data_IF_937622718384
#
_entry.id   IF_937622718384
#
_cell.length_a   1.000
_cell.length_b   1.000
_cell.length_c   1.000
_cell.angle_alpha   90.00
_cell.angle_beta   90.00
_cell.angle_gamma   90.00
#
_symmetry.space_group_name_H-M   'P 1'
#
loop_
_entity.id
_entity.type
_entity.pdbx_description
1 polymer ?
#
# COMPACT_ATOMS: atom_id res chain seq x y z
N UNK A 1 48.74 -36.00 -53.50
CA UNK A 1 47.37 -35.71 -53.97
C UNK A 1 47.14 -35.14 -52.81
N UNK A 2 46.88 -33.70 -52.01
CA UNK A 2 46.43 -33.09 -50.86
C UNK A 2 45.12 -32.80 -50.56
N UNK A 3 43.87 -33.57 -50.12
CA UNK A 3 42.50 -32.67 -50.01
C UNK A 3 42.76 -31.47 -48.99
N UNK A 4 42.29 -30.74 -49.74
CA UNK A 4 41.93 -29.80 -48.67
C UNK A 4 40.37 -29.35 -48.30
N UNK A 5 40.18 -29.90 -46.94
CA UNK A 5 38.81 -29.89 -46.51
C UNK A 5 38.62 -28.04 -45.44
N UNK A 6 37.78 -27.60 -46.55
CA UNK A 6 37.21 -26.01 -46.03
C UNK A 6 36.59 -26.72 -44.90
N UNK A 7 36.59 -26.08 -43.69
CA UNK A 7 35.54 -25.95 -42.42
C UNK A 7 35.00 -24.58 -42.58
N UNK A 8 33.82 -24.26 -42.74
CA UNK A 8 32.56 -23.56 -43.01
C UNK A 8 32.62 -23.00 -41.33
N UNK A 9 32.84 -22.21 -41.22
CA UNK A 9 32.41 -22.02 -39.57
C UNK A 9 31.28 -20.94 -39.82
N UNK A 10 29.87 -21.62 -39.35
CA UNK A 10 28.79 -21.09 -39.02
C UNK A 10 28.83 -20.05 -37.77
N UNK A 11 29.00 -18.47 -37.84
CA UNK A 11 28.78 -17.43 -37.08
C UNK A 11 26.76 -17.61 -36.91
N UNK A 12 26.27 -17.94 -35.61
CA UNK A 12 25.14 -18.39 -35.15
C UNK A 12 25.24 -16.74 -34.35
N UNK A 13 24.37 -15.97 -34.57
CA UNK A 13 24.53 -14.17 -34.40
C UNK A 13 23.44 -14.91 -33.13
N UNK A 14 24.30 -14.13 -31.91
CA UNK A 14 23.05 -14.19 -30.42
C UNK A 14 22.86 -13.11 -31.00
N UNK A 15 21.07 -12.96 -31.36
CA UNK A 15 19.89 -12.03 -31.31
C UNK A 15 19.98 -11.71 -29.65
N UNK A 16 20.52 -10.45 -28.34
CA UNK A 16 20.16 -10.21 -27.69
C UNK A 16 19.05 -10.02 -27.55
N UNK A 17 18.26 -10.07 -26.75
CA UNK A 17 16.73 -9.39 -27.09
C UNK A 17 16.80 -7.96 -26.64
N UNK A 18 16.47 -7.22 -27.40
CA UNK A 18 16.52 -5.80 -26.64
C UNK A 18 15.79 -5.52 -25.52
N UNK A 19 16.39 -5.10 -24.73
CA UNK A 19 15.48 -5.12 -23.39
C UNK A 19 14.63 -3.78 -23.54
N UNK A 20 12.96 -4.17 -23.51
CA UNK A 20 11.94 -3.12 -23.88
C UNK A 20 12.07 -2.06 -22.75
N UNK A 21 12.17 -0.56 -23.35
CA UNK A 21 12.41 0.56 -22.18
C UNK A 21 11.22 0.77 -21.88
N UNK A 22 11.57 0.76 -20.44
CA UNK A 22 10.18 1.33 -19.34
C UNK A 22 9.37 2.17 -20.25
N UNK A 23 7.91 2.09 -20.26
CA UNK A 23 6.91 3.22 -20.63
C UNK A 23 7.73 4.43 -19.98
N UNK A 24 7.20 5.67 -21.39
CA UNK A 24 7.36 6.79 -20.39
C UNK A 24 5.92 7.46 -20.09
N UNK A 25 5.95 8.08 -18.47
CA UNK A 25 4.85 7.84 -17.93
C UNK A 25 4.30 10.03 -17.98
N UNK A 26 3.34 9.74 -18.04
CA UNK A 26 2.62 11.16 -18.15
C UNK A 26 2.05 11.59 -16.55
N UNK A 27 2.37 12.99 -15.96
CA UNK A 27 1.53 13.47 -15.18
C UNK A 27 1.04 14.39 -15.12
N UNK A 28 -0.18 14.31 -14.43
CA UNK A 28 -0.66 15.55 -13.88
C UNK A 28 -1.18 15.68 -12.84
N UNK A 29 -1.76 17.40 -12.39
CA UNK A 29 -2.23 17.52 -11.29
C UNK A 29 -3.58 18.11 -11.37
N UNK A 30 -4.67 17.37 -10.48
CA UNK A 30 -6.34 17.73 -10.54
C UNK A 30 -6.73 18.09 -9.31
N UNK A 31 -7.39 19.09 -9.69
CA UNK A 31 -8.30 19.91 -7.95
C UNK A 31 -9.70 19.11 -8.05
N UNK A 32 -10.02 18.30 -7.52
CA UNK A 32 -11.33 17.33 -7.38
C UNK A 32 -12.51 18.23 -6.53
N UNK A 33 -13.57 18.82 -6.53
CA UNK A 33 -14.19 20.03 -6.12
C UNK A 33 -14.65 18.49 -4.85
N UNK A 34 -14.95 19.23 -3.84
CA UNK A 34 -15.68 18.43 -2.76
C UNK A 34 -16.91 19.38 -1.92
N UNK A 35 -17.09 20.18 -2.03
CA UNK A 35 -18.23 21.24 -1.67
C UNK A 35 -17.61 22.30 -1.09
N UNK A 36 -18.70 23.39 -0.88
CA UNK A 36 -18.27 24.62 -0.31
C UNK A 36 -17.01 25.60 -0.67
N UNK A 37 -16.56 25.67 -2.30
CA UNK A 37 -15.38 25.53 -2.25
C UNK A 37 -13.60 25.08 -1.94
N UNK A 38 -14.05 23.88 -1.12
CA UNK A 38 -12.94 23.19 -1.06
C UNK A 38 -12.74 22.04 -1.71
N UNK A 39 -11.64 21.99 -2.33
CA UNK A 39 -11.05 21.07 -3.50
C UNK A 39 -9.62 19.95 -2.92
N UNK A 40 -10.08 18.57 -3.07
CA UNK A 40 -8.75 17.62 -3.08
C UNK A 40 -7.88 17.48 -4.35
N UNK A 41 -6.57 17.97 -3.55
CA UNK A 41 -5.72 17.82 -4.45
C UNK A 41 -5.53 16.04 -5.17
N UNK A 42 -4.67 15.35 -6.07
CA UNK A 42 -5.22 14.56 -6.85
C UNK A 42 -3.89 14.62 -7.55
N UNK A 43 -2.84 13.79 -7.71
CA UNK A 43 -1.51 13.40 -8.04
C UNK A 43 -1.98 12.24 -9.65
N UNK A 44 -2.31 12.09 -10.55
CA UNK A 44 -2.34 11.24 -11.81
C UNK A 44 -0.99 10.93 -12.15
N UNK A 45 -0.35 9.49 -12.26
CA UNK A 45 0.59 9.30 -13.20
C UNK A 45 -0.12 7.90 -14.03
N UNK A 46 0.38 7.81 -15.45
CA UNK A 46 -0.24 6.78 -16.40
C UNK A 46 0.89 6.71 -17.42
N UNK A 47 0.79 5.43 -17.98
CA UNK A 47 1.64 5.67 -19.50
C UNK A 47 1.50 6.63 -20.36
N UNK A 48 2.45 7.12 -21.10
CA UNK A 48 2.62 8.30 -21.83
C UNK A 48 1.39 7.41 -23.14
N UNK A 49 0.78 8.53 -24.05
CA UNK A 49 -0.41 8.10 -25.12
C UNK A 49 -1.83 7.30 -24.32
N UNK A 50 -1.66 6.73 -23.28
CA UNK A 50 -2.84 6.00 -23.14
C UNK A 50 -4.03 6.85 -22.59
N UNK A 51 -5.18 6.78 -23.28
CA UNK A 51 -6.16 7.53 -22.40
C UNK A 51 -6.72 6.76 -21.47
N UNK A 52 -7.48 5.40 -22.34
CA UNK A 52 -8.41 4.61 -22.08
C UNK A 52 -7.61 3.52 -21.12
N UNK A 53 -8.78 3.06 -20.17
CA UNK A 53 -8.08 2.18 -18.87
C UNK A 53 -9.19 1.33 -18.51
N UNK A 54 -9.36 0.17 -18.41
CA UNK A 54 -9.93 -0.36 -17.83
C UNK A 54 -10.53 -0.35 -16.86
N UNK A 55 -11.47 -1.10 -15.56
CA UNK A 55 -11.84 -0.81 -14.11
C UNK A 55 -10.74 -1.63 -13.68
N UNK A 56 -10.09 -2.58 -13.82
CA UNK A 56 -8.67 -3.11 -13.42
C UNK A 56 -7.81 -2.96 -13.75
N UNK A 57 -7.49 -1.69 -14.14
CA UNK A 57 -5.99 -1.10 -14.77
C UNK A 57 -6.47 0.42 -13.86
N UNK A 58 -7.33 0.67 -13.13
CA UNK A 58 -7.39 1.89 -12.21
C UNK A 58 -7.28 1.81 -10.73
N UNK A 59 -6.25 2.43 -10.37
CA UNK A 59 -5.86 2.50 -8.75
C UNK A 59 -5.76 3.96 -8.39
N UNK A 60 -6.24 3.94 -7.08
CA UNK A 60 -6.10 5.01 -5.84
C UNK A 60 -5.23 4.59 -5.01
N UNK A 61 -4.60 5.75 -4.40
CA UNK A 61 -3.44 5.68 -3.28
C UNK A 61 -3.79 6.26 -1.93
N UNK A 62 -4.28 5.72 -0.88
CA UNK A 62 -4.91 6.63 0.16
C UNK A 62 -3.87 7.00 1.10
N UNK A 63 -3.49 8.02 1.82
CA UNK A 63 -2.12 8.10 2.84
C UNK A 63 -3.04 7.84 4.33
N UNK A 64 -2.33 7.84 5.30
CA UNK A 64 -2.23 7.20 6.69
C UNK A 64 -2.68 8.87 7.65
N UNK A 65 -2.19 8.53 8.84
CA UNK A 65 -2.77 9.57 9.54
C UNK A 65 -1.60 11.29 9.75
N UNK A 66 -0.64 11.12 9.35
CA UNK A 66 0.05 12.43 9.36
C UNK A 66 0.81 12.90 8.25
N UNK A 67 1.22 12.21 7.30
CA UNK A 67 2.20 12.61 6.08
C UNK A 67 0.85 12.62 4.81
N UNK A 68 0.75 13.78 3.93
CA UNK A 68 0.17 13.49 2.54
C UNK A 68 0.61 12.46 1.56
N UNK A 69 -0.06 12.51 0.71
CA UNK A 69 -0.14 11.38 -0.27
C UNK A 69 1.54 11.10 -1.07
N UNK A 70 2.39 12.24 -0.91
CA UNK A 70 3.68 12.61 -1.01
C UNK A 70 4.55 11.37 -1.19
N UNK A 71 4.02 10.54 -0.46
CA UNK A 71 5.25 9.11 -0.21
C UNK A 71 4.73 8.15 -1.58
N UNK A 72 3.78 8.15 -2.10
CA UNK A 72 3.61 7.36 -3.18
C UNK A 72 3.93 7.70 -4.44
N UNK A 73 4.41 9.32 -4.64
CA UNK A 73 4.85 9.60 -5.66
C UNK A 73 6.29 10.03 -5.75
N UNK A 74 7.11 10.20 -4.70
CA UNK A 74 8.68 10.07 -4.28
C UNK A 74 9.53 9.10 -5.02
N UNK A 75 9.97 9.77 -5.88
CA UNK A 75 11.41 8.66 -6.69
C UNK A 75 12.33 8.38 -5.86
N UNK A 76 12.31 7.74 -4.51
CA UNK A 76 13.24 6.99 -3.71
C UNK A 76 14.42 6.24 -5.03
N UNK A 77 15.38 6.22 -4.91
CA UNK A 77 16.40 4.87 -5.67
C UNK A 77 15.75 5.08 -6.96
N UNK A 78 15.69 6.17 -7.69
CA UNK A 78 15.24 6.24 -9.23
C UNK A 78 13.17 5.90 -9.66
N UNK A 79 12.52 5.61 -8.76
CA UNK A 79 11.12 5.23 -9.14
C UNK A 79 10.48 5.66 -7.72
N UNK A 80 9.24 5.84 -7.46
CA UNK A 80 8.07 5.98 -6.84
C UNK A 80 7.10 4.92 -6.95
N UNK A 81 6.37 4.41 -5.95
CA UNK A 81 5.10 3.41 -6.03
C UNK A 81 4.33 3.57 -7.15
N UNK A 82 3.78 4.95 -7.76
CA UNK A 82 2.95 5.26 -8.78
C UNK A 82 3.66 4.86 -9.89
N UNK A 83 5.25 5.01 -10.48
CA UNK A 83 5.84 5.15 -11.60
C UNK A 83 5.72 3.82 -11.55
N UNK A 84 6.05 2.80 -10.59
CA UNK A 84 6.15 1.42 -10.48
C UNK A 84 4.39 0.76 -11.10
N UNK A 85 3.56 1.30 -10.43
CA UNK A 85 2.47 0.83 -11.11
C UNK A 85 2.22 0.96 -12.47
N UNK A 86 2.53 2.72 -12.86
CA UNK A 86 1.80 3.10 -14.14
C UNK A 86 2.80 2.25 -14.85
N UNK A 87 3.86 2.08 -15.02
CA UNK A 87 4.47 1.12 -15.66
C UNK A 87 4.49 0.21 -16.27
N UNK A 88 3.25 -0.52 -15.53
CA UNK A 88 2.36 -1.86 -15.69
C UNK A 88 1.00 -1.87 -16.16
N UNK A 89 1.20 -0.60 -16.95
CA UNK A 89 0.01 -0.28 -17.70
C UNK A 89 -0.97 0.31 -16.44
N UNK A 90 -1.19 0.54 -15.75
CA UNK A 90 -2.13 1.06 -14.67
C UNK A 90 -2.55 2.83 -15.07
N UNK A 91 -3.81 3.34 -15.07
CA UNK A 91 -4.07 4.52 -14.19
C UNK A 91 -3.69 4.86 -12.69
N UNK A 92 -2.71 5.51 -12.11
CA UNK A 92 -2.67 5.85 -10.79
C UNK A 92 -2.79 7.22 -10.17
N UNK A 93 -3.57 7.03 -9.21
CA UNK A 93 -4.27 8.23 -8.94
C UNK A 93 -3.19 8.28 -7.15
N UNK A 94 -3.23 9.54 -6.74
CA UNK A 94 -2.88 9.46 -5.26
C UNK A 94 -3.08 10.55 -4.72
N UNK A 95 -3.92 10.88 -3.69
CA UNK A 95 -4.96 12.14 -3.23
C UNK A 95 -4.46 12.48 -1.89
N UNK A 96 -4.31 13.65 -1.55
CA UNK A 96 -4.03 14.33 -0.42
C UNK A 96 -5.81 14.88 0.43
N UNK A 97 -6.02 13.82 1.37
CA UNK A 97 -7.02 14.19 2.31
C UNK A 97 -7.18 15.68 2.61
N UNK A 98 -8.53 15.88 3.06
CA UNK A 98 -8.85 17.24 3.49
C UNK A 98 -7.94 18.01 4.92
N UNK A 99 -7.37 19.04 4.52
CA UNK A 99 -6.12 19.68 5.39
C UNK A 99 -4.88 19.24 5.02
N UNK A 100 -5.08 18.13 4.56
CA UNK A 100 -3.25 17.67 4.14
C UNK A 100 -2.99 18.08 2.74
N UNK A 101 -1.66 18.32 3.06
CA UNK A 101 -0.46 18.81 1.21
C UNK A 101 -1.38 19.61 0.71
N UNK A 102 -1.60 19.48 -0.69
CA UNK A 102 -2.01 20.75 -1.35
C UNK A 102 -3.83 20.76 -1.65
N UNK A 103 -4.05 19.54 -0.65
CA UNK A 103 -5.81 20.09 -0.22
C UNK A 103 -5.89 20.92 0.18
N UNK A 104 -7.36 21.39 -0.12
CA UNK A 104 -7.67 23.02 0.77
C UNK A 104 -7.41 22.36 1.86
N UNK A 105 -7.37 23.62 2.85
CA UNK A 105 -6.86 23.65 4.63
C UNK A 105 -7.81 23.94 5.60
N UNK A 106 -8.41 23.56 5.97
CA UNK A 106 -9.65 24.42 6.88
C UNK A 106 -8.74 25.84 7.73
N UNK A 107 -9.79 26.85 7.41
CA UNK A 107 -9.54 27.92 8.72
C UNK A 107 -8.70 27.98 9.95
N UNK A 108 -9.19 26.32 10.35
CA UNK A 108 -8.74 26.55 11.77
C UNK A 108 -7.42 25.74 11.32
N UNK A 109 -6.31 25.36 10.48
CA UNK A 109 -5.19 24.99 10.55
C UNK A 109 -4.29 26.67 10.45
N UNK A 110 -5.16 27.60 10.47
CA UNK A 110 -3.97 28.87 10.32
C UNK A 110 -4.06 29.85 11.80
N UNK A 111 -5.65 29.41 12.51
CA UNK A 111 -5.39 29.45 14.09
C UNK A 111 -4.56 28.48 15.24
N UNK A 112 -4.84 28.93 16.55
CA UNK A 112 -4.42 28.00 17.50
C UNK A 112 -5.24 26.58 17.65
N UNK A 113 -4.02 25.35 18.09
CA UNK A 113 -5.05 23.92 17.48
C UNK A 113 -5.95 24.02 18.76
N UNK A 114 -5.61 24.44 19.46
CA UNK A 114 -6.91 23.92 20.59
C UNK A 114 -7.90 25.03 20.69
N UNK A 115 -8.10 26.11 19.92
CA UNK A 115 -9.09 26.88 19.20
C UNK A 115 -10.56 25.95 18.88
N UNK A 116 -10.12 25.23 18.04
CA UNK A 116 -11.21 24.24 17.17
C UNK A 116 -11.07 22.90 17.69
N UNK A 117 -12.15 22.08 17.63
CA UNK A 117 -12.27 20.10 17.59
C UNK A 117 -11.35 19.99 16.48
N UNK A 118 -10.90 18.73 16.44
CA UNK A 118 -9.91 17.74 15.91
C UNK A 118 -10.19 17.42 14.32
N UNK A 119 -9.17 18.26 13.61
CA UNK A 119 -10.01 18.47 11.82
C UNK A 119 -9.42 17.02 11.62
N UNK A 120 -10.78 16.61 10.02
CA UNK A 120 -10.59 15.62 8.62
C UNK A 120 -10.71 14.81 10.02
N UNK A 121 -11.95 14.49 10.42
CA UNK A 121 -12.33 13.03 11.04
C UNK A 121 -12.69 11.82 9.60
N UNK A 122 -12.32 10.89 10.35
CA UNK A 122 -12.16 9.48 8.67
C UNK A 122 -13.82 9.54 8.05
N UNK A 123 -14.98 10.04 8.43
CA UNK A 123 -16.51 10.52 7.89
C UNK A 123 -16.26 11.40 7.03
N UNK A 124 -15.46 12.06 7.41
CA UNK A 124 -14.73 13.43 6.46
C UNK A 124 -14.03 12.97 5.16
N UNK A 125 -12.98 12.31 5.69
CA UNK A 125 -11.96 11.46 4.92
C UNK A 125 -12.64 10.50 3.93
N UNK A 126 -13.90 9.64 4.33
CA UNK A 126 -14.66 8.91 3.72
C UNK A 126 -15.17 9.69 1.99
N UNK A 127 -15.48 10.48 2.94
CA UNK A 127 -17.00 11.13 1.32
C UNK A 127 -15.67 12.30 0.68
N UNK A 128 -14.03 12.18 0.88
CA UNK A 128 -13.33 13.22 -0.18
C UNK A 128 -12.80 11.83 -0.74
N UNK A 129 -12.67 10.62 -0.36
CA UNK A 129 -12.23 9.26 -1.05
C UNK A 129 -13.44 9.58 -2.34
N UNK A 130 -14.84 9.67 -1.95
CA UNK A 130 -15.83 9.40 -2.68
C UNK A 130 -15.53 10.25 -3.75
N UNK A 131 -16.22 11.70 -3.15
CA UNK A 131 -15.97 12.29 -4.42
C UNK A 131 -14.79 12.25 -5.91
N UNK A 132 -13.04 12.18 -5.21
CA UNK A 132 -12.05 11.64 -5.86
C UNK A 132 -12.40 10.37 -7.02
N UNK A 133 -12.88 9.21 -6.47
CA UNK A 133 -13.53 7.72 -7.32
C UNK A 133 -14.80 8.33 -7.93
N UNK A 134 -15.99 8.87 -7.79
CA UNK A 134 -16.84 9.80 -8.61
C UNK A 134 -16.02 10.40 -9.77
N UNK A 135 -15.21 11.38 -9.53
CA UNK A 135 -14.47 12.24 -10.84
C UNK A 135 -13.53 11.33 -11.52
N UNK A 136 -13.09 10.23 -11.03
CA UNK A 136 -12.05 9.49 -11.60
C UNK A 136 -12.94 8.41 -12.75
N UNK A 137 -13.74 7.83 -12.56
CA UNK A 137 -15.03 6.84 -12.50
C UNK A 137 -15.85 7.46 -13.78
N UNK A 138 -16.51 8.79 -13.56
CA UNK A 138 -16.44 9.58 -14.78
C UNK A 138 -15.44 9.94 -16.16
N UNK A 139 -14.62 10.52 -15.24
CA UNK A 139 -13.29 10.98 -16.08
C UNK A 139 -12.77 9.24 -16.99
N UNK A 140 -13.40 8.66 -16.57
CA UNK A 140 -12.47 6.89 -17.49
C UNK A 140 -13.62 6.15 -17.85
N UNK A 141 -14.73 6.68 -17.57
CA UNK A 141 -16.42 6.02 -18.91
C UNK A 141 -16.06 4.20 -18.14
N UNK A 142 -15.73 4.59 -16.69
CA UNK A 142 -15.69 2.61 -15.64
C UNK A 142 -16.47 3.14 -14.67
N UNK A 143 -16.71 1.77 -14.37
CA UNK A 143 -17.74 1.37 -13.23
C UNK A 143 -17.31 1.10 -11.88
N UNK A 144 -15.86 0.79 -11.93
CA UNK A 144 -15.20 0.49 -10.51
C UNK A 144 -13.60 0.73 -10.54
N UNK A 145 -12.73 0.59 -9.79
CA UNK A 145 -11.29 1.15 -9.77
C UNK A 145 -10.80 0.22 -8.50
N UNK A 146 -9.89 0.11 -8.60
CA UNK A 146 -9.01 -0.79 -7.26
C UNK A 146 -8.40 0.61 -6.20
N UNK A 147 -8.66 0.26 -4.36
CA UNK A 147 -8.11 1.13 -3.94
C UNK A 147 -6.77 0.96 -2.83
N UNK A 148 -5.92 1.16 -2.33
CA UNK A 148 -4.67 1.14 -1.69
C UNK A 148 -4.97 2.32 -0.23
N UNK A 149 -5.21 1.56 0.75
CA UNK A 149 -4.97 2.79 1.70
C UNK A 149 -4.09 2.07 2.76
N UNK A 150 -3.22 2.98 3.18
CA UNK A 150 -1.84 2.67 4.26
C UNK A 150 -2.25 3.60 5.43
N UNK A 151 -1.94 2.32 6.08
CA UNK A 151 -2.14 2.90 7.64
C UNK A 151 -3.53 3.39 7.90
N UNK A 152 -4.19 4.51 8.92
CA UNK A 152 -5.79 5.09 8.62
C UNK A 152 -6.38 5.17 7.84
N UNK A 153 -5.62 5.56 6.01
CA UNK A 153 -6.53 5.27 5.08
C UNK A 153 -6.82 3.76 4.44
N UNK A 154 -5.99 2.79 5.42
CA UNK A 154 -6.97 1.58 5.33
C UNK A 154 -8.47 1.90 6.15
N UNK A 155 -8.36 2.15 6.83
CA UNK A 155 -9.66 2.63 7.58
C UNK A 155 -10.28 3.79 6.53
N UNK A 156 -10.35 4.27 6.25
CA UNK A 156 -10.83 5.14 5.06
C UNK A 156 -11.47 4.60 3.85
N UNK A 157 -10.41 3.12 3.01
CA UNK A 157 -10.88 2.81 1.87
C UNK A 157 -11.99 1.26 2.55
N UNK A 158 -11.63 1.04 3.16
CA UNK A 158 -12.62 0.01 3.63
C UNK A 158 -13.90 0.47 3.80
N UNK A 159 -14.06 1.99 4.58
CA UNK A 159 -15.49 2.15 5.02
C UNK A 159 -15.49 2.23 3.75
N UNK A 160 -15.15 2.97 3.06
CA UNK A 160 -15.86 3.46 1.52
C UNK A 160 -16.07 2.45 0.87
N UNK A 161 -15.39 1.38 0.84
CA UNK A 161 -15.69 0.23 -0.34
C UNK A 161 -16.74 -1.13 0.51
N UNK A 162 -17.40 -0.89 1.95
CA UNK A 162 -18.48 -1.41 2.27
C UNK A 162 -19.53 -0.50 2.02
N UNK A 163 -19.44 0.78 1.93
CA UNK A 163 -20.82 2.04 1.68
C UNK A 163 -21.03 1.52 0.29
N UNK A 164 -20.02 1.59 -0.93
CA UNK A 164 -19.99 1.94 -2.01
C UNK A 164 -19.58 0.81 -2.88
N UNK A 165 -19.62 -0.85 -2.56
CA UNK A 165 -19.30 -1.56 -3.13
C UNK A 165 -19.15 -1.93 -3.89
N UNK A 166 -20.50 -1.49 -5.14
CA UNK A 166 -20.13 -1.44 -6.44
C UNK A 166 -19.10 -0.80 -7.48
N UNK A 167 -18.58 0.16 -6.83
CA UNK A 167 -17.55 0.80 -7.36
C UNK A 167 -16.02 0.89 -7.14
N UNK A 168 -15.77 -0.76 -6.45
CA UNK A 168 -14.57 -1.22 -6.37
C UNK A 168 -14.72 -2.35 -6.50
N UNK A 169 -13.34 -3.00 -7.42
CA UNK A 169 -12.77 -3.69 -8.05
C UNK A 169 -11.89 -4.22 -6.93
N UNK A 170 -11.17 -3.67 -5.96
CA UNK A 170 -9.74 -4.60 -4.90
C UNK A 170 -9.97 -3.77 -4.50
N UNK A 171 -9.13 -4.07 -2.86
CA UNK A 171 -8.83 -3.36 -1.95
C UNK A 171 -7.31 -3.71 -1.37
N UNK A 172 -6.66 -3.24 -1.14
CA UNK A 172 -5.65 -3.08 -0.50
C UNK A 172 -4.94 -2.77 0.82
N UNK A 173 -5.27 -2.89 1.72
CA UNK A 173 -4.64 -2.67 3.27
C UNK A 173 -3.47 -2.95 3.68
N UNK A 174 -2.73 -1.53 3.53
CA UNK A 174 -1.37 -1.49 4.28
C UNK A 174 -1.10 -1.41 5.07
N UNK A 175 -0.84 -1.58 5.86
CA UNK A 175 -0.55 -1.19 7.46
C UNK A 175 -1.64 -0.98 8.18
N UNK A 176 -2.48 -2.34 8.39
CA UNK A 176 -3.90 -1.95 8.48
C UNK A 176 -4.51 -1.64 10.01
N UNK A 177 -5.07 -0.38 10.07
CA UNK A 177 -5.66 0.23 11.51
C UNK A 177 -6.68 -0.79 12.03
N UNK A 178 -6.26 -1.63 13.12
CA UNK A 178 -7.54 -2.32 13.66
C UNK A 178 -7.89 -2.19 14.72
N UNK A 179 -8.57 -2.60 15.49
CA UNK A 179 -8.72 -2.62 16.61
C UNK A 179 -7.54 -3.22 17.19
N UNK A 180 -7.10 -2.06 18.78
CA UNK A 180 -5.74 -1.85 19.59
C UNK A 180 -5.91 -2.32 20.84
N UNK A 181 -4.99 -3.48 20.90
CA UNK A 181 -4.66 -3.75 22.55
C UNK A 181 -3.01 -3.43 23.21
N UNK A 182 -2.21 -2.91 22.03
CA UNK A 182 -1.33 -1.71 22.73
C UNK A 182 -1.70 -0.32 22.71
N UNK A 183 -0.68 0.47 23.30
CA UNK A 183 -0.46 2.02 23.27
C UNK A 183 -0.38 2.41 21.63
N UNK A 184 -0.80 2.93 21.38
CA UNK A 184 -0.38 3.99 20.12
C UNK A 184 0.76 4.87 20.46
N UNK A 185 1.62 5.01 19.13
CA UNK A 185 2.75 5.22 18.82
C UNK A 185 2.34 6.90 18.86
N UNK A 186 1.29 7.53 18.55
CA UNK A 186 0.52 8.80 18.29
C UNK A 186 -0.49 9.15 19.40
N UNK A 187 0.12 10.06 20.52
CA UNK A 187 -0.39 10.94 20.88
C UNK A 187 -0.54 12.00 21.35
N UNK A 188 -0.92 12.37 22.02
CA UNK A 188 -1.15 13.94 22.36
C UNK A 188 -1.64 14.44 23.50
N UNK A 189 -0.90 15.27 24.25
CA UNK A 189 -0.75 15.47 25.42
C UNK A 189 -1.94 16.73 25.59
N UNK A 190 -2.84 16.76 26.78
CA UNK A 190 -3.66 18.22 26.92
C UNK A 190 -4.52 17.38 25.85
N UNK A 191 -5.58 18.93 25.69
CA UNK A 191 -6.68 18.90 25.10
C UNK A 191 -6.65 18.60 23.75
N UNK A 192 -7.26 18.15 23.05
CA UNK A 192 -7.13 17.52 21.43
C UNK A 192 -7.96 18.50 20.87
N UNK A 193 -6.84 19.32 20.07
CA UNK A 193 -7.27 20.51 19.22
C UNK A 193 -7.22 19.86 17.91
N UNK A 194 -7.51 21.06 16.99
CA UNK A 194 -7.92 20.73 15.34
C UNK A 194 -6.38 20.28 14.77
N UNK A 195 -4.96 20.09 15.16
CA UNK A 195 -4.16 19.71 14.35
C UNK A 195 -2.83 19.93 15.73
N UNK A 196 -1.89 18.53 15.27
CA UNK A 196 -0.42 18.61 15.96
C UNK A 196 0.12 18.94 15.25
N UNK A 197 1.57 19.35 15.75
CA UNK A 197 3.10 19.72 15.39
C UNK A 197 3.90 18.29 14.91
N UNK A 198 4.52 18.31 13.93
CA UNK A 198 5.63 16.63 13.95
C UNK A 198 6.75 17.25 13.24
N UNK A 199 8.25 17.65 14.30
CA UNK A 199 9.18 17.79 13.55
C UNK A 199 10.12 16.42 12.79
N UNK A 200 10.95 16.88 11.60
CA UNK A 200 11.79 16.09 10.97
C UNK A 200 12.46 14.55 12.14
N UNK A 201 13.20 15.27 13.54
CA UNK A 201 13.10 14.44 14.37
C UNK A 201 12.36 13.26 14.77
N UNK A 202 11.20 13.69 15.60
CA UNK A 202 10.46 12.85 15.39
C UNK A 202 9.94 12.09 14.38
N UNK A 203 9.70 12.52 13.04
CA UNK A 203 9.17 11.46 12.24
C UNK A 203 10.38 10.58 11.86
N UNK A 204 11.76 10.74 11.72
CA UNK A 204 12.87 9.68 12.07
C UNK A 204 12.76 8.81 13.37
N UNK A 205 12.34 9.36 14.28
CA UNK A 205 12.62 8.43 16.22
C UNK A 205 11.19 7.47 15.45
N UNK A 206 10.48 8.14 15.52
CA UNK A 206 8.62 6.93 14.92
C UNK A 206 9.41 6.01 13.66
N UNK A 207 9.70 6.56 12.69
CA UNK A 207 9.98 5.43 11.17
C UNK A 207 11.10 4.35 11.75
N UNK A 208 11.99 4.38 12.81
CA UNK A 208 12.99 3.46 13.09
C UNK A 208 12.47 2.69 14.60
N UNK A 209 10.78 3.27 15.25
CA UNK A 209 10.53 2.23 16.29
C UNK A 209 10.34 1.53 15.73
N UNK A 210 10.80 0.35 16.84
CA UNK A 210 10.72 -1.58 16.09
C UNK A 210 11.80 -2.29 15.71
N UNK A 211 12.45 -1.24 15.06
CA UNK A 211 13.54 -1.99 13.89
C UNK A 211 14.84 -2.36 15.43
N UNK A 212 15.41 -3.99 15.48
CA UNK A 212 16.69 -4.20 15.86
C UNK A 212 18.09 -3.08 15.19
N UNK A 213 18.57 -3.14 16.43
CA UNK A 213 19.60 -1.79 16.69
C UNK A 213 20.84 -2.53 15.46
N UNK A 214 20.98 -3.31 15.34
CA UNK A 214 22.04 -3.71 14.06
C UNK A 214 21.37 -3.80 12.84
N UNK A 215 20.18 -3.24 12.67
CA UNK A 215 18.96 -3.11 11.86
C UNK A 215 19.23 -1.70 11.10
N UNK A 216 19.25 -1.04 12.09
CA UNK A 216 18.69 0.81 11.98
C UNK A 216 19.17 1.27 11.26
N UNK A 217 21.04 1.05 10.80
CA UNK A 217 21.45 1.95 9.53
C UNK A 217 21.60 1.60 8.28
N UNK A 218 20.86 0.16 8.15
CA UNK A 218 20.41 -0.11 6.67
C UNK A 218 19.32 0.09 6.12
N UNK A 219 18.20 0.27 7.23
CA UNK A 219 16.89 0.47 6.79
C UNK A 219 16.60 1.24 5.64
N UNK A 220 16.90 2.67 6.17
CA UNK A 220 16.54 3.69 5.53
C UNK A 220 18.00 3.62 4.07
N UNK A 221 18.39 3.95 3.02
CA UNK A 221 18.96 4.16 2.30
C UNK A 221 19.50 5.86 2.29
N UNK A 222 20.91 5.80 2.51
CA UNK A 222 21.25 7.52 2.64
C UNK A 222 20.58 7.97 1.69
N UNK A 223 19.93 9.91 2.33
CA UNK A 223 19.79 10.31 1.44
C UNK A 223 18.04 10.35 1.05
N UNK A 224 17.56 8.75 1.56
CA UNK A 224 15.94 8.75 1.35
C UNK A 224 15.06 9.58 2.63
N UNK A 225 15.51 9.48 3.34
CA UNK A 225 14.94 10.55 4.39
C UNK A 225 14.75 11.86 4.40
N UNK A 226 15.97 12.72 4.05
CA UNK A 226 16.30 13.78 4.01
C UNK A 226 14.81 13.82 2.60
N UNK A 227 15.03 13.44 1.55
CA UNK A 227 14.41 13.69 0.08
C UNK A 227 12.35 13.44 0.52
N UNK A 228 12.91 12.31 1.63
CA UNK A 228 11.48 12.23 1.72
C UNK A 228 11.02 13.33 2.56
N UNK A 229 11.39 13.83 3.65
CA UNK A 229 11.40 14.97 4.71
C UNK A 229 11.26 16.29 4.02
N UNK A 230 12.49 16.72 2.95
CA UNK A 230 11.67 17.42 2.11
C UNK A 230 10.78 18.02 0.95
N UNK A 231 10.19 16.50 0.63
CA UNK A 231 8.98 16.63 -0.08
C UNK A 231 8.13 17.21 0.96
N UNK A 232 7.60 16.39 1.96
CA UNK A 232 6.79 16.05 2.90
C UNK A 232 6.71 17.16 3.91
N UNK A 233 7.49 18.04 4.17
CA UNK A 233 7.65 19.22 4.80
C UNK A 233 7.25 20.20 4.46
N UNK A 234 7.56 20.28 3.01
CA UNK A 234 7.29 21.30 2.31
C UNK A 234 5.53 21.34 1.58
N UNK A 235 4.70 21.03 2.12
CA UNK A 235 3.96 21.02 1.94
C UNK A 235 2.68 21.58 2.82
N UNK A 236 3.34 21.48 4.28
CA UNK A 236 2.50 22.71 4.89
C UNK A 236 3.32 23.89 4.84
N UNK A 237 2.49 25.04 4.32
CA UNK A 237 3.18 26.64 4.61
C UNK A 237 3.54 27.12 5.40
N UNK A 238 3.38 26.74 6.80
CA UNK A 238 3.95 27.29 7.96
C UNK A 238 4.80 26.89 8.52
N UNK A 239 5.32 24.93 8.03
CA UNK A 239 6.05 24.56 8.82
C UNK A 239 7.54 24.98 8.41
N UNK A 240 7.89 25.98 7.53
CA UNK A 240 9.23 26.24 6.99
C UNK A 240 10.11 24.99 6.70
N UNK A 241 9.90 24.12 6.06
CA UNK A 241 10.08 22.52 5.68
C UNK A 241 10.48 22.03 7.43
N UNK A 242 10.50 22.38 8.65
CA UNK A 242 11.27 21.68 9.41
C UNK A 242 10.30 21.25 10.01
N UNK A 243 9.36 21.12 10.55
CA UNK A 243 8.04 20.48 11.30
C UNK A 243 6.68 21.00 9.94
N UNK A 244 5.50 20.04 10.14
CA UNK A 244 4.44 19.41 9.56
C UNK A 244 3.14 19.22 10.48
N UNK A 245 2.23 20.45 10.19
CA UNK A 245 1.09 20.09 10.79
C UNK A 245 -0.07 19.09 10.57
N UNK A 246 -0.52 18.12 11.17
CA UNK A 246 -1.39 16.86 10.79
C UNK A 246 -2.27 16.71 11.16
N UNK A 247 -3.74 17.21 11.06
CA UNK A 247 -4.81 17.19 11.44
C UNK A 247 -5.67 15.51 12.31
N UNK A 248 -6.33 16.15 13.50
CA UNK A 248 -5.79 15.15 14.84
C UNK A 248 -7.60 14.59 15.32
N UNK A 249 -8.29 14.38 14.02
CA UNK A 249 -9.27 13.81 13.75
C UNK A 249 -9.23 11.90 13.68
N UNK A 250 -8.06 11.58 13.21
CA UNK A 250 -7.73 10.24 13.58
C UNK A 250 -7.54 10.03 14.48
N UNK A 251 -6.44 10.70 15.82
CA UNK A 251 -6.48 10.69 16.86
C UNK A 251 -7.75 10.55 17.77
N UNK A 252 -8.76 11.41 17.42
CA UNK A 252 -10.24 11.12 17.81
C UNK A 252 -10.80 10.24 17.61
N UNK A 253 -10.96 9.74 16.24
CA UNK A 253 -11.37 8.39 16.03
C UNK A 253 -10.68 7.52 16.56
N UNK A 254 -9.61 7.12 16.35
CA UNK A 254 -8.48 5.85 17.36
C UNK A 254 -8.94 6.18 19.32
N UNK A 255 -9.21 7.08 19.67
CA UNK A 255 -10.22 6.95 20.98
C UNK A 255 -11.26 6.89 21.23
N UNK A 256 -12.10 7.14 20.10
CA UNK A 256 -13.28 6.84 19.77
C UNK A 256 -13.56 5.03 20.01
N UNK A 257 -12.65 4.75 18.60
CA UNK A 257 -13.26 2.71 18.00
C UNK A 257 -11.99 2.33 18.23
N UNK A 258 -10.79 2.64 18.24
CA UNK A 258 -9.65 1.43 18.04
C UNK A 258 -9.46 0.78 19.33
N UNK A 259 -9.54 2.77 20.39
CA UNK A 259 -8.93 2.10 21.48
C UNK A 259 -10.15 2.45 22.70
N UNK A 260 -11.21 2.15 22.17
CA UNK A 260 -12.33 2.77 23.21
C UNK A 260 -12.55 0.78 24.40
N UNK A 261 -13.15 1.41 25.40
CA UNK A 261 -13.34 0.08 26.44
C UNK A 261 -14.69 -0.08 26.29
N UNK A 262 -15.48 -0.79 26.02
CA UNK A 262 -14.83 -2.29 25.03
C UNK A 262 -14.11 -1.56 23.45
N UNK A 263 -13.14 -1.95 22.75
CA UNK A 263 -13.07 -1.75 21.09
C UNK A 263 -13.91 -1.75 20.28
N UNK A 264 -14.34 -1.03 20.14
CA UNK A 264 -15.25 -0.84 18.19
C UNK A 264 -14.61 -0.84 17.31
N UNK A 265 -15.08 -1.54 16.39
CA UNK A 265 -14.46 -1.65 15.00
C UNK A 265 -15.16 -0.50 14.20
N UNK A 266 -14.28 0.73 13.68
CA UNK A 266 -14.57 1.78 12.97
C UNK A 266 -15.62 1.74 11.59
N UNK A 267 -15.28 0.61 10.76
CA UNK A 267 -16.26 -0.42 10.07
C UNK A 267 -16.34 -1.83 9.78
N UNK A 268 -17.35 -2.11 9.47
CA UNK A 268 -17.78 -4.04 9.38
C UNK A 268 -17.06 -4.38 8.47
N UNK A 269 -15.73 -5.70 8.60
CA UNK A 269 -15.62 -6.36 7.91
C UNK A 269 -16.24 -7.26 7.18
N UNK A 270 -17.48 -7.61 7.65
CA UNK A 270 -18.50 -8.83 7.12
C UNK A 270 -19.02 -8.25 5.49
N UNK A 271 -19.05 -6.14 5.68
CA UNK A 271 -19.93 -5.97 5.02
C UNK A 271 -18.64 -5.95 3.82
N UNK A 272 -17.46 -6.51 3.70
CA UNK A 272 -16.35 -5.76 2.50
C UNK A 272 -16.22 -6.83 1.29
N UNK A 273 -17.09 -6.86 0.65
CA UNK A 273 -17.65 -7.66 -1.19
C UNK A 273 -16.28 -7.98 -1.96
N UNK A 274 -15.49 -6.98 -1.79
CA UNK A 274 -14.40 -7.13 -3.09
C UNK A 274 -13.40 -7.94 -2.55
N UNK A 275 -12.37 -8.85 -3.46
CA UNK A 275 -11.15 -9.17 -3.28
C UNK A 275 -9.77 -8.15 -2.24
N UNK A 276 -9.69 -8.58 -1.55
CA UNK A 276 -8.37 -7.88 -0.30
C UNK A 276 -7.25 -8.82 -0.27
N UNK A 277 -6.78 -7.46 -0.09
CA UNK A 277 -5.01 -7.65 0.33
C UNK A 277 -4.75 -7.24 1.71
N UNK A 278 -4.36 -7.58 2.86
CA UNK A 278 -3.93 -7.20 4.07
C UNK A 278 -1.65 -7.30 3.82
N UNK A 279 -1.34 -6.46 3.80
CA UNK A 279 -0.07 -6.09 3.78
C UNK A 279 0.52 -5.85 4.61
N UNK A 280 1.60 -6.40 5.88
CA UNK A 280 2.41 -5.29 6.73
C UNK A 280 3.55 -5.94 6.79
N UNK A 281 4.46 -4.89 7.71
CA UNK A 281 6.07 -4.86 7.72
C UNK A 281 6.12 -5.65 9.06
N UNK A 282 6.96 -6.59 8.91
CA UNK A 282 7.71 -7.35 10.38
C UNK A 282 7.49 -6.93 11.62
N UNK A 283 8.21 -5.61 11.12
CA UNK A 283 8.59 -4.21 12.10
C UNK A 283 7.78 -3.38 12.47
N UNK A 284 6.86 -3.07 12.11
CA UNK A 284 5.59 -2.22 12.27
C UNK A 284 4.89 -1.89 13.80
N UNK A 285 5.46 -0.94 14.33
CA UNK A 285 4.64 -0.85 16.02
C UNK A 285 3.49 0.05 15.89
N UNK A 286 3.64 0.86 14.63
CA UNK A 286 2.36 1.75 14.64
C UNK A 286 0.59 0.97 14.16
N UNK A 287 1.07 -0.36 13.53
CA UNK A 287 -0.13 -0.75 13.12
C UNK A 287 0.72 -2.59 13.00
N UNK A 288 0.75 -2.90 14.51
CA UNK A 288 1.59 -3.99 14.40
C UNK A 288 1.05 -5.17 14.06
N UNK A 289 1.72 -6.54 13.53
CA UNK A 289 0.85 -7.54 12.62
C UNK A 289 -0.08 -8.12 13.50
N UNK A 290 -0.71 -7.98 14.45
CA UNK A 290 -1.47 -8.72 15.18
C UNK A 290 -2.82 -8.08 15.01
N UNK A 291 -2.84 -6.91 14.13
CA UNK A 291 -3.88 -6.11 13.81
C UNK A 291 -4.21 -6.50 12.30
N UNK A 292 -3.71 -7.31 11.30
CA UNK A 292 -3.48 -7.56 10.40
C UNK A 292 -4.41 -9.23 10.31
N UNK A 293 -3.64 -9.62 11.24
CA UNK A 293 -4.35 -11.24 11.72
C UNK A 293 -5.36 -11.10 12.49
N UNK A 294 -5.59 -9.93 13.06
CA UNK A 294 -7.48 -10.45 14.00
C UNK A 294 -8.91 -9.92 13.02
N UNK A 295 -7.88 -8.91 11.96
CA UNK A 295 -8.70 -8.36 10.64
C UNK A 295 -9.18 -9.65 9.65
N UNK A 296 -7.91 -10.08 9.72
CA UNK A 296 -8.02 -11.46 8.01
C UNK A 296 -8.66 -12.12 8.69
N UNK A 297 -9.51 -12.96 9.63
CA UNK A 297 -10.34 -13.67 9.74
C UNK A 297 -12.06 -13.17 9.06
N UNK A 298 -12.09 -12.08 9.90
CA UNK A 298 -13.12 -11.28 9.89
C UNK A 298 -13.92 -10.71 8.66
N UNK A 299 -13.18 -10.87 7.44
CA UNK A 299 -13.19 -10.09 6.13
C UNK A 299 -14.09 -12.05 5.17
N UNK A 300 -15.55 -12.31 6.05
CA UNK A 300 -15.99 -13.43 5.71
C UNK A 300 -16.38 -13.51 4.47
N UNK A 301 -17.13 -12.34 3.48
CA UNK A 301 -17.65 -11.93 2.95
C UNK A 301 -16.92 -11.30 1.43
N UNK A 302 -15.81 -11.55 1.58
CA UNK A 302 -14.56 -11.05 0.32
C UNK A 302 -14.14 -12.65 -0.51
N UNK A 303 -14.39 -12.34 -1.74
CA UNK A 303 -14.84 -13.37 -2.51
C UNK A 303 -13.22 -14.44 -2.48
N UNK A 304 -12.03 -13.37 -2.73
CA UNK A 304 -10.94 -13.98 -2.15
C UNK A 304 -10.00 -13.00 -1.34
N UNK A 305 -9.04 -13.55 -0.40
CA UNK A 305 -8.53 -12.78 0.52
C UNK A 305 -7.07 -13.10 0.58
N UNK A 306 -5.97 -12.41 1.09
CA UNK A 306 -4.37 -12.70 1.53
C UNK A 306 -3.90 -12.07 2.38
N UNK A 307 -3.03 -12.66 3.26
CA UNK A 307 -2.45 -11.53 4.36
C UNK A 307 -0.95 -11.92 3.45
N UNK A 308 -0.20 -10.97 3.76
CA UNK A 308 1.19 -10.94 3.39
C UNK A 308 2.51 -9.77 4.50
N UNK A 309 3.09 -10.73 5.35
CA UNK A 309 4.08 -10.36 6.35
C UNK A 309 5.15 -10.38 5.62
N UNK A 310 6.02 -8.71 5.27
CA UNK A 310 7.18 -8.55 4.71
C UNK A 310 8.27 -8.82 6.08
N UNK A 311 9.40 -8.83 5.61
CA UNK A 311 9.97 -9.46 6.81
C UNK A 311 11.60 -7.91 6.55
N UNK A 312 12.13 -7.43 7.53
CA UNK A 312 12.52 -6.23 7.83
C UNK A 312 11.89 -4.92 7.31
N UNK A 313 10.76 -4.68 7.51
CA UNK A 313 9.85 -3.72 7.38
C UNK A 313 9.21 -2.89 8.01
N UNK A 314 8.95 -1.97 8.41
CA UNK A 314 8.20 -1.02 9.48
C UNK A 314 7.14 -0.20 8.99
N UNK A 315 6.38 0.46 9.04
CA UNK A 315 5.41 1.06 9.16
C UNK A 315 5.29 2.24 7.90
N UNK A 316 6.42 1.93 7.03
CA UNK A 316 7.19 2.85 6.04
C UNK A 316 7.94 2.23 5.16
N UNK A 317 8.01 0.72 5.19
CA UNK A 317 8.62 0.31 4.12
C UNK A 317 8.18 0.42 2.65
N UNK A 318 7.53 1.39 2.38
CA UNK A 318 7.45 2.04 1.04
C UNK A 318 8.58 2.81 0.51
N UNK A 319 8.47 3.27 1.64
CA UNK A 319 10.68 4.25 1.63
C UNK A 319 11.34 3.33 1.83
N UNK A 320 11.62 2.37 2.74
CA UNK A 320 12.77 1.49 2.85
C UNK A 320 13.32 0.99 1.92
N UNK A 321 14.68 0.53 2.14
CA UNK A 321 15.66 -0.62 0.90
C UNK A 321 14.53 -1.64 0.63
N UNK A 322 13.51 -2.18 1.65
CA UNK A 322 12.53 -3.57 0.95
C UNK A 322 11.70 -2.77 0.20
N UNK A 323 11.15 -1.88 -0.09
CA UNK A 323 10.15 -1.58 -0.56
C UNK A 323 9.64 -1.92 -2.11
N UNK A 324 10.45 -2.60 -2.83
CA UNK A 324 9.99 -3.15 -3.89
C UNK A 324 9.37 -4.50 -3.42
N UNK A 325 9.60 -5.05 -2.14
CA UNK A 325 8.48 -6.48 -1.76
C UNK A 325 7.33 -6.05 -1.68
N UNK A 326 7.35 -4.70 -1.34
CA UNK A 326 5.83 -4.62 -0.89
C UNK A 326 4.72 -3.71 -2.48
N UNK A 327 5.85 -3.38 -3.10
CA UNK A 327 5.63 -2.94 -4.94
C UNK A 327 4.75 -4.21 -5.23
N UNK A 328 6.05 -5.36 -5.32
CA UNK A 328 5.69 -6.35 -6.17
C UNK A 328 4.40 -7.50 -5.43
N UNK A 329 4.42 -7.65 -4.47
CA UNK A 329 3.30 -7.98 -3.47
C UNK A 329 2.00 -7.72 -3.97
N UNK A 330 1.88 -6.19 -3.90
CA UNK A 330 1.07 -5.56 -4.18
C UNK A 330 0.77 -5.60 -5.92
N UNK A 331 1.09 -5.17 -6.82
CA UNK A 331 1.02 -5.84 -8.53
C UNK A 331 0.43 -6.70 -8.40
N UNK A 332 1.03 -7.77 -8.08
CA UNK A 332 0.70 -9.15 -8.04
C UNK A 332 -0.79 -9.86 -7.99
N UNK A 333 -1.01 -8.78 -6.91
CA UNK A 333 -2.57 -9.03 -6.51
C UNK A 333 -3.39 -8.16 -7.20
N UNK A 334 -3.34 -7.21 -7.74
CA UNK A 334 -4.09 -6.31 -8.75
C UNK A 334 -4.25 -6.82 -9.94
N UNK A 335 -3.00 -7.31 -10.34
CA UNK A 335 -2.73 -8.78 -11.15
C UNK A 335 -3.39 -9.66 -11.58
N UNK A 336 -3.40 -10.07 -10.88
CA UNK A 336 -4.07 -11.53 -10.45
C UNK A 336 -5.20 -11.72 -10.88
N UNK A 337 -5.86 -13.47 -11.76
CA UNK A 337 -7.08 -13.11 -12.19
C UNK A 337 -7.92 -13.65 -10.95
N UNK A 338 -8.78 -13.51 -10.61
CA UNK A 338 -9.81 -14.39 -9.38
C UNK A 338 -9.76 -15.84 -9.10
N UNK A 339 -9.49 -16.85 -8.27
CA UNK A 339 -9.25 -18.09 -7.82
C UNK A 339 -9.61 -18.94 -8.93
N UNK A 340 -11.39 -18.72 -9.39
CA UNK A 340 -12.06 -19.62 -9.94
C UNK A 340 -11.49 -19.85 -11.29
N UNK A 341 -10.91 -18.56 -11.93
CA UNK A 341 -10.99 -18.83 -13.16
C UNK A 341 -9.11 -19.26 -13.42
N UNK A 342 -8.55 -18.97 -12.80
CA UNK A 342 -6.86 -19.27 -12.79
C UNK A 342 -7.15 -20.80 -12.50
N UNK A 343 -8.11 -21.21 -11.81
CA UNK A 343 -8.41 -22.94 -11.59
C UNK A 343 -8.84 -23.48 -13.32
N UNK A 344 -8.99 -23.12 -14.01
CA UNK A 344 -9.69 -23.42 -14.98
C UNK A 344 -8.51 -22.98 -15.86
N UNK A 345 -7.61 -22.43 -16.00
CA UNK A 345 -5.90 -22.30 -16.62
C UNK A 345 -5.27 -23.05 -16.17
N UNK A 346 -4.81 -24.05 -15.13
CA UNK A 346 -4.42 -24.41 -14.80
C UNK A 346 -4.96 -25.90 -15.40
N UNK A 347 -4.86 -26.55 -16.76
CA UNK A 347 -4.70 -27.85 -17.06
C UNK A 347 -3.17 -28.51 -16.55
N UNK A 348 -3.35 -29.10 -15.35
CA UNK A 348 -2.64 -29.46 -14.53
C UNK A 348 -2.51 -31.36 -15.52
N UNK A 349 -1.76 -31.35 -16.24
CA UNK A 349 -1.55 -32.79 -16.64
C UNK A 349 -1.31 -33.74 -15.92
N UNK A 350 -1.77 -35.15 -16.08
CA UNK A 350 -2.11 -36.64 -15.50
C UNK A 350 -0.80 -36.37 -15.07
N UNK A 351 -0.63 -36.50 -13.60
CA UNK A 351 0.65 -36.78 -12.82
C UNK A 351 0.91 -37.86 -13.06
N UNK A 352 1.87 -38.62 -14.30
CA UNK A 352 2.68 -39.68 -14.31
C UNK A 352 3.24 -40.14 -13.24
N UNK A 353 2.37 -41.41 -12.16
CA UNK A 353 2.26 -41.87 -11.27
C UNK A 353 3.78 -42.89 -11.77
N UNK A 354 4.68 -42.23 -11.37
CA UNK A 354 6.06 -43.56 -11.35
C UNK A 354 5.58 -44.61 -10.41
N UNK A 355 5.30 -45.57 -11.18
CA UNK A 355 5.11 -46.52 -9.82
C UNK A 355 6.84 -46.61 -9.67
N UNK A 356 7.25 -46.45 -8.43
CA UNK A 356 8.34 -46.58 -8.11
C UNK A 356 8.38 -48.60 -7.92
N UNK A 357 9.00 -49.15 -9.01
CA UNK A 357 9.09 -50.85 -8.90
C UNK A 357 9.81 -51.01 -7.51
N UNK A 358 9.69 -52.16 -7.21
CA UNK A 358 10.08 -52.92 -5.94
C UNK A 358 11.80 -53.10 -5.72
N UNK A 359 12.68 -52.67 -4.99
CA UNK A 359 13.74 -53.24 -4.72
C UNK A 359 13.38 -54.13 -3.71
N UNK A 360 13.90 -55.41 -4.43
CA UNK A 360 13.57 -57.10 -4.34
C UNK A 360 14.22 -56.91 -2.51
N UNK A 361 13.68 -58.25 -1.68
CA UNK A 361 13.66 -59.02 -1.02
C UNK A 361 15.24 -58.52 -0.14
N UNK A 362 14.70 -58.00 0.99
CA UNK A 362 15.31 -58.39 2.45
C UNK A 362 15.53 -59.39 3.14
N UNK A 363 16.73 -60.40 3.31
CA UNK A 363 16.04 -61.66 4.34
C UNK A 363 16.46 -61.51 5.42
N UNK A 364 15.85 -62.01 5.98
CA UNK A 364 15.87 -61.74 7.31
C UNK A 364 17.40 -62.39 8.61
N UNK A 365 18.01 -61.45 9.09
CA UNK A 365 19.35 -62.17 9.64
C UNK A 365 18.68 -61.86 11.06
N UNK A 366 19.03 -63.67 11.52
CA UNK A 366 18.39 -64.50 12.39
C UNK A 366 19.60 -63.56 13.87
N UNK A 367 18.99 -63.15 15.03
CA UNK A 367 20.21 -62.85 15.80
C UNK A 367 19.86 -64.01 16.73
N UNK A 368 21.12 -64.86 16.84
CA UNK A 368 21.41 -65.81 17.90
C UNK A 368 21.85 -64.66 19.29
N UNK A 369 21.07 -65.07 20.40
CA UNK A 369 21.27 -65.16 21.81
C UNK A 369 22.13 -65.75 22.35
N UNK A 370 23.07 -65.66 22.90
CA UNK A 370 24.13 -66.58 23.44
C UNK A 370 23.65 -65.99 25.10
N UNK A 371 23.65 -66.92 26.17
CA UNK A 371 23.91 -66.83 27.54
C UNK A 371 24.35 -65.67 28.46
#
# INVERSE_FOLDING_TARGET
MLKLVAMMAMAIGLVSPAQAQAPRLASEDIMVPLGEGAQIFVRNKRPEGTTTFSSDRIVIFVHGATYPGTAFDLSLGGKSWMDYVAERGFDTYALDLPSYGRSTRSPAMEAAAEDSAPLTRGSEAVKAVGAVVDHILKRRGVERLSLIGWSWGTTIVASYATERANTVARVVLYAPVWLRTTASLVQVQGKLGAYRTVSRDQALARWLTGVPDDKKAALIPAGWFEAWADATFATDPKGGGKTLRAPNGVIQDSQEFWAATPPKPYWDPEKLVAPVLLVVGEWDRDTPPYMAQTLFPLLSKAPWKRLAMLSEGTHTILMERNRVLLFRTVQQFLEEAPPTEAASQLRIGPWRRRVLRDPGRISPLTRKVAA
#
